data_IF_428331953409
#
_entry.id   IF_428331953409
#
_cell.length_a   1.000
_cell.length_b   1.000
_cell.length_c   1.000
_cell.angle_alpha   90.00
_cell.angle_beta   90.00
_cell.angle_gamma   90.00
#
_symmetry.space_group_name_H-M   'P 1'
#
loop_
_entity.id
_entity.type
_entity.pdbx_description
1 polymer ?
#
# COMPACT_ATOMS: atom_id res chain seq x y z
N UNK A 1 -2.34 -41.22 -3.96
CA UNK A 1 -2.33 -39.52 -3.44
C UNK A 1 -3.36 -40.05 -2.64
N UNK A 2 -3.31 -39.61 -1.45
CA UNK A 2 -4.39 -39.95 -0.53
C UNK A 2 -5.20 -38.64 -0.68
N UNK A 3 -6.45 -37.98 -0.83
CA UNK A 3 -7.18 -36.99 -1.10
C UNK A 3 -7.64 -36.66 0.21
N UNK A 4 -7.16 -34.92 -0.18
CA UNK A 4 -7.24 -34.04 1.55
C UNK A 4 -8.27 -34.43 1.90
N UNK A 5 -8.47 -34.77 3.51
CA UNK A 5 -9.83 -34.62 4.08
C UNK A 5 -11.01 -33.66 4.12
N UNK A 6 -10.83 -32.47 3.58
CA UNK A 6 -11.22 -31.27 3.35
C UNK A 6 -12.62 -31.63 2.04
N UNK A 7 -12.09 -32.65 1.56
CA UNK A 7 -12.70 -32.92 -0.29
C UNK A 7 -14.02 -33.54 0.61
N UNK A 8 -13.39 -34.37 1.40
CA UNK A 8 -14.88 -35.08 2.05
C UNK A 8 -15.85 -34.89 2.83
N UNK A 9 -15.86 -33.32 3.39
CA UNK A 9 -16.44 -32.15 4.02
C UNK A 9 -17.19 -31.32 3.07
N UNK A 10 -16.28 -31.21 2.12
CA UNK A 10 -17.32 -29.73 1.39
C UNK A 10 -17.87 -30.65 0.29
N UNK A 11 -18.03 -32.25 -0.44
CA UNK A 11 -18.41 -33.10 -1.17
C UNK A 11 -18.27 -32.68 -2.47
N UNK A 12 -17.19 -31.75 -2.47
CA UNK A 12 -16.90 -31.67 -4.39
C UNK A 12 -14.86 -31.34 -4.08
N UNK A 13 -14.62 -31.73 -5.55
CA UNK A 13 -12.94 -31.69 -5.46
C UNK A 13 -12.79 -30.23 -6.27
N UNK A 14 -11.97 -29.49 -6.01
CA UNK A 14 -11.01 -28.15 -6.52
C UNK A 14 -9.90 -28.87 -7.26
N UNK A 15 -10.44 -28.71 -8.64
CA UNK A 15 -9.21 -28.45 -9.56
C UNK A 15 -8.05 -27.68 -9.73
N UNK A 16 -8.53 -26.39 -9.79
CA UNK A 16 -7.47 -25.32 -10.10
C UNK A 16 -7.84 -24.32 -8.92
N UNK A 17 -6.41 -23.73 -8.60
CA UNK A 17 -6.85 -22.81 -7.64
C UNK A 17 -6.06 -21.63 -8.71
N UNK A 18 -6.71 -20.35 -8.19
CA UNK A 18 -5.87 -19.44 -8.21
C UNK A 18 -5.74 -18.29 -7.08
N UNK A 19 -4.40 -17.94 -6.59
CA UNK A 19 -4.61 -17.62 -5.17
C UNK A 19 -3.71 -16.13 -5.79
N UNK A 20 -4.26 -14.99 -5.41
CA UNK A 20 -3.68 -13.71 -5.70
C UNK A 20 -3.66 -13.07 -4.01
N UNK A 21 -2.84 -12.07 -4.12
CA UNK A 21 -2.06 -11.33 -3.08
C UNK A 21 -1.62 -12.38 -2.23
N UNK A 22 -0.98 -13.06 -2.61
CA UNK A 22 -0.65 -14.52 -1.74
C UNK A 22 1.00 -13.83 -0.91
N UNK A 23 1.14 -12.27 -1.25
CA UNK A 23 2.37 -12.18 -0.41
C UNK A 23 1.08 -11.82 1.18
N UNK A 24 0.35 -12.00 1.18
CA UNK A 24 -0.66 -11.67 2.24
C UNK A 24 -0.93 -12.67 3.06
N UNK A 25 -0.47 -13.84 2.85
CA UNK A 25 -0.49 -15.39 2.76
C UNK A 25 -0.22 -15.30 4.23
N UNK A 26 -0.57 -16.01 5.28
CA UNK A 26 -0.11 -16.70 6.40
C UNK A 26 0.62 -17.83 6.40
N UNK A 27 1.65 -18.59 6.80
CA UNK A 27 2.26 -19.83 7.05
C UNK A 27 1.18 -20.68 7.35
N UNK A 28 0.33 -20.90 8.09
CA UNK A 28 -0.81 -21.31 8.51
C UNK A 28 -1.50 -21.59 7.61
N UNK A 29 -2.16 -20.76 6.64
CA UNK A 29 -3.00 -20.86 5.54
C UNK A 29 -2.54 -21.25 4.16
N UNK A 30 -1.30 -21.21 4.62
CA UNK A 30 -0.64 -21.65 3.03
C UNK A 30 -0.26 -23.14 3.44
N UNK A 31 -0.30 -23.90 4.55
CA UNK A 31 0.57 -25.25 4.71
C UNK A 31 -1.23 -26.01 5.06
N UNK A 32 -2.29 -24.99 4.96
CA UNK A 32 -3.68 -25.88 4.76
C UNK A 32 -4.14 -26.31 3.05
N UNK A 33 -3.50 -24.95 2.61
CA UNK A 33 -3.80 -24.86 0.86
C UNK A 33 -2.77 -25.95 0.28
N UNK A 34 -1.77 -25.97 0.43
CA UNK A 34 -0.75 -26.52 -0.48
C UNK A 34 -1.46 -28.27 -0.38
N UNK A 35 -1.74 -29.09 0.46
CA UNK A 35 -2.00 -30.34 -0.37
C UNK A 35 -3.18 -30.13 -1.27
N UNK A 36 -3.90 -28.76 -1.44
CA UNK A 36 -4.81 -28.95 -2.40
C UNK A 36 -4.57 -28.81 -3.63
N UNK A 37 -3.77 -27.92 -3.29
CA UNK A 37 -2.93 -27.36 -5.01
C UNK A 37 -1.97 -28.48 -5.48
N UNK A 38 -1.32 -29.20 -4.30
CA UNK A 38 -0.37 -30.57 -5.21
C UNK A 38 -1.04 -31.54 -5.72
N UNK A 39 -2.52 -31.55 -4.60
CA UNK A 39 -3.44 -32.69 -5.46
C UNK A 39 -3.96 -32.16 -6.38
N UNK A 40 -4.37 -31.23 -6.99
CA UNK A 40 -4.93 -30.46 -8.24
C UNK A 40 -3.69 -30.55 -9.46
N UNK A 41 -2.78 -30.62 -8.93
CA UNK A 41 -1.04 -30.39 -9.79
C UNK A 41 -1.30 -32.03 -10.14
N UNK A 42 -1.26 -32.87 -9.07
CA UNK A 42 -1.34 -34.53 -9.36
C UNK A 42 -2.37 -35.06 -10.06
N UNK A 43 -3.08 -34.63 -9.84
CA UNK A 43 -4.31 -34.85 -11.58
C UNK A 43 -4.27 -34.29 -12.56
N UNK A 44 -3.09 -33.26 -12.78
CA UNK A 44 -2.73 -32.91 -14.30
C UNK A 44 -3.41 -31.62 -14.38
N UNK A 45 -3.90 -30.54 -13.29
CA UNK A 45 -4.67 -29.66 -13.34
C UNK A 45 -3.80 -28.00 -13.01
N UNK A 46 -3.72 -27.26 -13.39
CA UNK A 46 -2.93 -26.04 -13.48
C UNK A 46 -3.35 -25.28 -11.86
N UNK A 47 -2.51 -24.26 -11.56
CA UNK A 47 -2.85 -23.52 -10.55
C UNK A 47 -2.25 -22.10 -10.59
N UNK A 48 -2.43 -20.89 -10.60
CA UNK A 48 -2.01 -19.92 -10.61
C UNK A 48 -2.15 -19.28 -8.66
N UNK A 49 -0.92 -18.43 -8.80
CA UNK A 49 -0.68 -18.06 -7.46
C UNK A 49 0.03 -16.39 -7.86
N UNK A 50 -0.69 -15.53 -7.68
CA UNK A 50 0.00 -14.12 -7.93
C UNK A 50 0.49 -13.75 -6.80
N UNK A 51 0.82 -12.53 -6.79
CA UNK A 51 1.54 -11.59 -5.55
C UNK A 51 2.78 -10.46 -6.04
N UNK A 52 3.04 -9.98 -4.86
CA UNK A 52 3.86 -8.94 -5.07
C UNK A 52 4.52 -8.67 -3.52
N UNK A 53 5.97 -9.15 -2.98
CA UNK A 53 6.40 -9.31 -2.03
C UNK A 53 6.65 -8.42 -1.66
N UNK A 54 6.73 -6.59 -2.12
CA UNK A 54 6.98 -5.38 -2.01
C UNK A 54 5.67 -4.89 -1.19
N UNK A 55 4.47 -5.31 -2.06
CA UNK A 55 3.35 -5.44 -1.57
C UNK A 55 2.85 -5.62 -0.39
N UNK A 56 3.35 -6.30 0.30
CA UNK A 56 3.45 -7.25 1.95
C UNK A 56 3.20 -6.56 2.97
N UNK A 57 1.99 -5.31 3.34
CA UNK A 57 1.83 -4.97 4.34
C UNK A 57 0.93 -5.59 5.42
N UNK A 58 0.73 -6.73 5.64
CA UNK A 58 -0.01 -7.30 6.95
C UNK A 58 0.70 -8.29 7.80
N UNK A 59 2.00 -7.92 7.78
CA UNK A 59 2.94 -8.79 8.25
C UNK A 59 2.56 -8.58 9.88
N UNK A 60 1.33 -7.57 10.42
CA UNK A 60 1.03 -7.74 11.70
C UNK A 60 -0.39 -8.91 12.15
N UNK A 61 -0.45 -9.50 10.97
CA UNK A 61 -1.59 -10.07 10.63
C UNK A 61 -0.86 -11.46 10.45
N UNK A 62 0.30 -11.77 10.63
CA UNK A 62 1.05 -13.07 10.36
C UNK A 62 1.23 -13.31 9.32
N UNK A 63 1.24 -12.95 8.18
CA UNK A 63 1.17 -12.68 6.74
C UNK A 63 2.90 -12.99 6.56
N UNK A 64 3.16 -13.44 5.80
CA UNK A 64 4.84 -14.40 5.22
C UNK A 64 4.61 -14.23 3.98
N UNK A 65 5.66 -12.73 3.53
CA UNK A 65 5.78 -12.68 2.31
C UNK A 65 7.41 -13.36 1.80
N UNK A 66 8.18 -14.78 2.80
CA UNK A 66 8.89 -15.50 2.49
C UNK A 66 8.00 -16.85 1.81
N UNK A 67 6.95 -16.89 2.44
CA UNK A 67 6.53 -17.95 0.72
C UNK A 67 6.22 -17.65 -0.29
N UNK A 68 6.10 -16.28 -0.93
CA UNK A 68 6.55 -16.08 -2.39
C UNK A 68 7.69 -15.70 -2.61
N UNK A 69 8.63 -15.17 -2.18
CA UNK A 69 9.73 -15.24 -2.63
C UNK A 69 10.81 -16.27 -2.31
N UNK A 70 10.36 -17.85 -1.68
CA UNK A 70 11.53 -18.61 -1.61
C UNK A 70 10.59 -20.16 -1.28
N UNK A 71 9.71 -19.91 -0.59
CA UNK A 71 9.28 -21.01 0.14
C UNK A 71 8.61 -22.01 -0.99
N UNK A 72 7.40 -21.35 -1.98
CA UNK A 72 7.45 -22.05 -2.88
C UNK A 72 8.12 -22.49 -3.70
N UNK A 73 9.75 -22.26 -4.05
CA UNK A 73 10.17 -23.06 -4.96
C UNK A 73 10.66 -24.39 -3.92
N UNK A 74 10.01 -24.69 -2.76
CA UNK A 74 11.00 -25.64 -2.20
C UNK A 74 10.03 -26.87 -1.97
N UNK A 75 8.59 -26.03 -1.94
CA UNK A 75 7.14 -26.50 -2.15
C UNK A 75 7.05 -27.19 -3.33
N UNK A 76 7.35 -26.73 -4.55
CA UNK A 76 6.96 -27.80 -5.55
C UNK A 76 8.51 -27.39 -6.38
N UNK A 77 8.94 -28.84 -7.40
CA UNK A 77 9.71 -29.24 -7.81
C UNK A 77 10.16 -28.17 -8.72
N UNK A 78 11.42 -27.92 -9.34
CA UNK A 78 11.28 -26.66 -10.45
C UNK A 78 10.79 -27.16 -11.73
N UNK A 79 10.32 -28.50 -11.86
CA UNK A 79 9.80 -28.82 -13.00
C UNK A 79 7.73 -28.54 -13.30
N UNK A 80 7.91 -28.36 -12.19
CA UNK A 80 5.90 -27.80 -11.87
C UNK A 80 5.86 -26.45 -12.02
N UNK A 81 6.86 -25.54 -11.91
CA UNK A 81 6.79 -23.66 -11.67
C UNK A 81 7.31 -23.45 -12.86
N UNK A 82 6.17 -22.54 -13.61
CA UNK A 82 6.75 -21.84 -14.31
C UNK A 82 6.60 -20.26 -13.76
N UNK A 83 7.63 -19.70 -13.89
CA UNK A 83 7.76 -18.09 -13.88
C UNK A 83 7.30 -17.30 -14.97
N UNK A 84 6.19 -16.11 -14.68
CA UNK A 84 6.58 -15.54 -15.70
C UNK A 84 7.40 -14.59 -15.58
N UNK A 85 8.76 -14.85 -16.07
CA UNK A 85 9.87 -14.04 -16.07
C UNK A 85 9.38 -12.66 -17.38
N UNK A 86 8.42 -12.55 -17.72
CA UNK A 86 7.64 -11.34 -18.51
C UNK A 86 7.72 -10.00 -17.96
N UNK A 87 8.46 -9.09 -18.59
CA UNK A 87 8.76 -7.56 -18.21
C UNK A 87 7.32 -7.03 -17.45
N UNK A 88 7.64 -6.40 -16.33
CA UNK A 88 6.59 -5.89 -15.18
C UNK A 88 5.87 -4.77 -16.13
N UNK A 89 5.69 -4.49 -16.96
CA UNK A 89 4.78 -3.96 -17.83
C UNK A 89 3.81 -3.04 -16.70
N UNK A 90 3.56 -1.82 -16.24
CA UNK A 90 2.13 -1.30 -15.67
C UNK A 90 0.97 -0.52 -16.30
N UNK A 91 0.10 -1.40 -16.49
CA UNK A 91 -1.23 -1.06 -17.08
C UNK A 91 -1.72 -0.23 -16.47
N UNK A 92 -1.29 0.31 -15.52
CA UNK A 92 -2.39 1.01 -14.52
C UNK A 92 -2.12 2.44 -14.53
N UNK A 93 -0.71 3.08 -14.51
CA UNK A 93 -0.42 4.29 -14.13
C UNK A 93 -0.04 5.01 -15.47
N UNK A 94 0.38 6.19 -15.77
CA UNK A 94 0.44 6.79 -16.61
C UNK A 94 2.29 7.10 -16.49
N UNK A 95 2.69 7.54 -17.78
CA UNK A 95 4.31 7.41 -17.84
C UNK A 95 5.13 8.23 -17.13
N UNK A 96 4.79 9.18 -16.17
CA UNK A 96 5.73 10.07 -15.46
C UNK A 96 5.72 9.66 -14.09
N UNK A 97 4.90 8.92 -13.82
CA UNK A 97 4.04 8.19 -12.47
C UNK A 97 4.84 6.93 -12.41
N UNK A 98 4.91 6.33 -13.45
CA UNK A 98 5.88 5.06 -13.13
C UNK A 98 7.59 5.28 -13.51
N UNK A 99 7.83 6.64 -14.28
CA UNK A 99 9.26 6.77 -14.42
C UNK A 99 9.38 7.29 -12.61
N UNK A 100 8.97 7.97 -12.09
CA UNK A 100 9.00 8.88 -10.82
C UNK A 100 8.88 7.52 -9.66
N UNK A 101 7.78 6.83 -9.76
CA UNK A 101 8.61 5.27 -9.05
C UNK A 101 9.72 4.85 -9.25
N UNK A 102 9.46 4.51 -10.30
CA UNK A 102 11.11 3.69 -10.65
C UNK A 102 12.30 4.24 -9.47
N UNK A 103 12.75 5.42 -10.06
CA UNK A 103 13.59 6.51 -9.65
C UNK A 103 13.55 6.63 -8.17
N UNK A 104 12.33 6.63 -7.46
CA UNK A 104 12.12 6.74 -5.53
C UNK A 104 12.56 5.42 -5.47
N UNK A 105 11.98 4.41 -6.01
CA UNK A 105 12.33 3.42 -4.80
C UNK A 105 13.39 2.29 -5.48
N UNK A 106 13.77 2.86 -6.08
CA UNK A 106 15.58 2.51 -6.67
C UNK A 106 16.32 3.28 -5.83
N UNK A 107 15.92 4.40 -5.36
CA UNK A 107 16.90 5.35 -4.45
C UNK A 107 16.52 4.90 -3.16
N UNK A 108 15.07 4.87 -2.69
CA UNK A 108 14.66 4.75 -1.60
C UNK A 108 15.64 2.99 -1.10
N UNK A 109 15.64 1.79 -1.87
CA UNK A 109 15.95 0.35 -1.51
C UNK A 109 17.91 0.80 -1.13
N UNK A 110 18.20 1.64 -1.68
CA UNK A 110 19.92 1.50 -1.56
C UNK A 110 20.03 2.41 0.31
N UNK A 111 18.71 3.53 0.00
CA UNK A 111 18.92 4.37 1.06
C UNK A 111 18.51 3.32 2.62
N UNK A 112 18.13 2.08 2.23
CA UNK A 112 17.39 1.38 3.39
C UNK A 112 18.39 0.05 3.58
N UNK A 113 18.95 -0.25 2.52
CA UNK A 113 19.25 -1.46 2.61
C UNK A 113 18.90 -2.59 2.61
N UNK A 114 17.60 -2.17 1.63
CA UNK A 114 16.90 -3.21 1.25
C UNK A 114 17.10 -4.03 -0.30
N UNK A 115 18.22 -3.69 -1.06
CA UNK A 115 18.26 -3.87 -2.47
C UNK A 115 17.64 -5.33 -3.03
N UNK A 116 17.59 -6.79 -1.78
CA UNK A 116 17.43 -7.78 -2.05
C UNK A 116 15.90 -7.73 -2.55
N UNK A 117 15.37 -7.03 -1.75
CA UNK A 117 13.62 -6.88 -2.07
C UNK A 117 13.28 -6.48 -3.24
N UNK A 118 13.96 -5.14 -3.81
CA UNK A 118 13.68 -4.17 -4.39
C UNK A 118 14.89 -4.44 -6.05
N UNK A 119 15.16 -5.41 -6.48
CA UNK A 119 15.75 -5.86 -7.30
C UNK A 119 15.51 -5.81 -8.63
N UNK A 120 13.93 -6.13 -8.52
CA UNK A 120 13.02 -6.08 -9.79
C UNK A 120 11.89 -4.94 -9.64
N UNK A 121 12.11 -3.78 -9.28
CA UNK A 121 11.34 -2.85 -9.13
C UNK A 121 10.85 -1.73 -9.93
N UNK A 122 11.55 -2.41 -10.92
CA UNK A 122 11.29 -1.53 -12.35
C UNK A 122 10.21 -1.90 -13.09
N UNK A 123 9.32 -0.66 -13.64
CA UNK A 123 8.11 -1.33 -14.25
C UNK A 123 8.65 -0.29 -15.32
N UNK A 124 7.99 -1.32 -16.82
CA UNK A 124 8.04 -0.31 -17.62
C UNK A 124 6.58 0.09 -18.08
N UNK A 125 6.61 1.60 -18.88
CA UNK A 125 5.06 1.68 -18.95
C UNK A 125 4.31 1.28 -20.08
N UNK A 126 2.81 0.62 -20.23
CA UNK A 126 2.68 0.09 -20.96
C UNK A 126 2.30 1.00 -22.22
N UNK A 127 2.15 -0.04 -23.72
CA UNK A 127 1.62 0.92 -24.86
C UNK A 127 0.77 2.20 -24.20
N UNK A 128 0.00 1.58 -24.15
CA UNK A 128 -1.73 2.20 -23.70
C UNK A 128 -1.29 3.51 -23.04
N UNK A 129 -0.19 3.68 -22.08
CA UNK A 129 -0.48 5.07 -21.51
C UNK A 129 0.92 5.81 -21.48
N UNK A 130 2.10 5.46 -22.85
CA UNK A 130 2.99 5.95 -23.51
C UNK A 130 2.60 7.69 -23.44
N UNK A 131 1.06 7.76 -23.67
CA UNK A 131 0.99 9.24 -24.21
C UNK A 131 0.43 9.68 -23.48
N UNK A 132 0.17 9.41 -21.70
CA UNK A 132 -0.38 9.88 -20.76
C UNK A 132 0.42 10.48 -20.07
N UNK A 133 0.86 11.67 -19.82
CA UNK A 133 2.37 12.37 -19.31
C UNK A 133 1.43 12.05 -17.53
N UNK A 134 1.04 12.16 -17.08
CA UNK A 134 0.71 12.04 -15.53
C UNK A 134 1.70 12.97 -14.56
N UNK A 135 1.15 13.37 -13.61
CA UNK A 135 1.91 14.39 -12.94
C UNK A 135 2.11 13.59 -11.77
N UNK A 136 3.36 14.21 -10.71
CA UNK A 136 3.10 13.94 -9.21
C UNK A 136 3.68 15.16 -8.23
N UNK A 137 3.76 15.14 -7.78
CA UNK A 137 3.82 16.58 -6.63
C UNK A 137 4.18 16.04 -5.27
N UNK A 138 5.56 16.56 -5.23
CA UNK A 138 5.68 16.44 -3.30
C UNK A 138 6.07 17.83 -3.15
N UNK A 139 5.10 17.89 -1.68
CA UNK A 139 5.05 19.04 -1.13
C UNK A 139 6.21 18.99 0.21
N UNK A 140 6.76 19.80 0.49
CA UNK A 140 7.61 19.60 2.35
C UNK A 140 7.68 20.62 2.99
N UNK A 141 7.50 20.70 3.97
CA UNK A 141 7.65 21.95 4.75
C UNK A 141 8.57 21.80 5.87
N UNK A 142 9.42 22.77 5.78
CA UNK A 142 10.53 22.91 6.55
C UNK A 142 9.98 23.39 8.09
N UNK A 143 10.36 22.60 9.34
CA UNK A 143 10.17 23.23 11.07
C UNK A 143 11.38 23.76 11.00
N UNK A 144 10.81 25.05 11.12
CA UNK A 144 12.21 25.69 11.77
C UNK A 144 12.69 25.46 12.96
N UNK A 145 13.78 25.07 13.44
CA UNK A 145 14.11 24.81 14.64
C UNK A 145 14.06 25.56 15.98
N UNK A 146 13.59 25.18 16.71
CA UNK A 146 13.57 26.50 17.77
C UNK A 146 15.37 26.95 18.19
N UNK A 147 14.92 28.11 18.37
CA UNK A 147 16.54 28.55 18.75
C UNK A 147 16.65 28.10 20.18
N UNK A 148 17.37 27.45 20.46
CA UNK A 148 17.58 26.92 21.76
C UNK A 148 18.57 28.30 22.68
N UNK A 149 17.60 28.44 23.07
CA UNK A 149 17.83 30.24 24.35
C UNK A 149 18.93 29.63 24.83
N UNK A 150 20.24 29.97 24.77
CA UNK A 150 21.52 30.03 25.36
C UNK A 150 21.24 31.14 26.84
N UNK A 151 20.64 31.21 27.36
CA UNK A 151 20.79 32.02 28.53
C UNK A 151 20.63 31.36 29.83
N UNK A 152 21.78 31.00 30.57
CA UNK A 152 21.98 30.06 31.23
C UNK A 152 21.64 30.38 32.57
N UNK A 153 20.84 29.84 33.25
CA UNK A 153 20.62 29.70 34.11
C UNK A 153 19.74 27.95 35.09
N UNK A 154 20.77 27.38 35.58
CA UNK A 154 20.94 26.08 36.50
C UNK A 154 19.08 26.59 37.43
N UNK A 155 18.22 25.70 37.04
CA UNK A 155 17.93 24.74 38.17
C UNK A 155 16.49 24.30 37.57
N UNK A 156 15.98 22.85 38.18
CA UNK A 156 15.21 21.94 38.06
C UNK A 156 15.12 21.10 36.79
N UNK A 157 15.85 19.82 37.14
CA UNK A 157 14.78 18.63 36.33
C UNK A 157 13.30 18.69 36.14
N UNK A 158 12.24 18.64 35.27
CA UNK A 158 11.30 18.35 34.67
C UNK A 158 10.97 18.43 32.91
N UNK A 159 10.60 16.90 32.86
CA UNK A 159 10.40 16.31 31.78
C UNK A 159 10.49 17.37 30.17
N UNK A 160 11.42 17.05 29.19
CA UNK A 160 11.33 17.08 28.32
C UNK A 160 10.49 16.11 27.14
N UNK A 161 8.89 16.00 27.06
CA UNK A 161 7.85 15.46 26.31
C UNK A 161 7.11 16.48 25.51
N UNK A 162 7.05 17.24 25.70
CA UNK A 162 6.25 18.46 24.90
C UNK A 162 6.23 18.90 23.33
N UNK A 163 7.67 18.85 23.27
CA UNK A 163 7.96 19.61 22.02
C UNK A 163 7.76 19.23 20.76
N UNK A 164 7.79 18.01 20.53
CA UNK A 164 7.54 16.77 19.77
C UNK A 164 6.20 17.00 19.58
N UNK A 165 5.42 16.94 20.28
CA UNK A 165 3.68 17.22 19.60
C UNK A 165 2.82 18.30 19.58
N UNK A 166 3.66 19.44 19.11
CA UNK A 166 3.65 20.72 18.84
C UNK A 166 3.81 21.08 17.17
N UNK A 167 4.59 20.77 16.95
CA UNK A 167 5.84 20.41 15.56
C UNK A 167 4.74 19.31 14.63
N UNK A 168 4.38 18.33 15.37
CA UNK A 168 3.72 17.26 14.84
C UNK A 168 2.18 17.96 14.36
N UNK A 169 1.69 18.28 15.67
CA UNK A 169 0.20 18.94 15.23
C UNK A 169 0.25 19.81 13.86
N UNK A 170 0.99 21.06 14.25
CA UNK A 170 1.22 22.08 13.25
C UNK A 170 1.59 21.38 11.43
N UNK A 171 2.52 20.54 11.34
CA UNK A 171 2.88 19.80 10.50
C UNK A 171 1.57 19.21 9.45
N UNK A 172 0.68 18.14 10.47
CA UNK A 172 -0.67 17.79 9.86
C UNK A 172 -1.65 18.54 9.74
N UNK A 173 -1.63 19.69 10.30
CA UNK A 173 -3.23 20.94 10.30
C UNK A 173 -2.42 21.31 8.76
N UNK A 174 -1.12 21.72 8.82
CA UNK A 174 -0.73 22.07 7.50
C UNK A 174 -1.41 21.32 5.60
N UNK A 175 -0.56 19.90 6.24
CA UNK A 175 -0.72 19.08 5.25
C UNK A 175 -2.62 18.78 4.99
N UNK A 176 -3.50 18.33 5.77
CA UNK A 176 -5.10 18.56 5.88
C UNK A 176 -4.87 20.18 4.52
N UNK A 177 -4.24 21.27 5.02
CA UNK A 177 -4.83 22.28 4.22
C UNK A 177 -4.76 22.45 3.48
N UNK A 178 -3.45 21.46 3.24
CA UNK A 178 -2.93 21.64 1.49
C UNK A 178 -3.52 20.13 1.04
N UNK A 179 -4.12 19.71 0.93
CA UNK A 179 -5.17 18.30 0.64
C UNK A 179 -6.56 19.01 -0.19
N UNK A 180 -7.18 20.37 1.03
CA UNK A 180 -8.84 20.94 0.99
C UNK A 180 -7.54 21.49 -0.79
N UNK A 181 -7.02 22.43 -0.58
CA UNK A 181 -6.51 23.14 -2.09
C UNK A 181 -6.08 22.19 -3.10
N UNK A 182 -5.79 21.39 -3.03
CA UNK A 182 -5.08 20.26 -3.77
C UNK A 182 -6.42 19.59 -4.25
N UNK A 183 -7.66 19.26 -3.30
CA UNK A 183 -9.10 18.39 -3.66
C UNK A 183 -9.38 19.30 -4.71
N UNK A 184 -9.76 21.43 -4.27
CA UNK A 184 -10.05 21.84 -5.52
C UNK A 184 -9.81 22.65 -6.30
N UNK A 185 -8.56 22.49 -6.45
CA UNK A 185 -7.88 22.53 -8.01
C UNK A 185 -7.81 21.15 -8.60
N UNK A 186 -8.02 19.94 -8.46
CA UNK A 186 -8.35 18.65 -9.06
C UNK A 186 -10.04 18.73 -9.33
N UNK A 187 -11.12 18.98 -8.91
CA UNK A 187 -12.12 19.24 -8.78
C UNK A 187 -12.24 20.76 -9.79
N UNK A 188 -11.81 21.87 -9.82
CA UNK A 188 -12.19 22.78 -11.04
C UNK A 188 -11.34 22.30 -11.87
N UNK A 189 -10.45 21.34 -12.11
CA UNK A 189 -10.09 21.27 -13.71
C UNK A 189 -10.53 19.82 -14.19
N UNK A 190 -12.04 19.20 -13.44
CA UNK A 190 -12.72 18.36 -14.20
C UNK A 190 -12.99 16.71 -13.41
N UNK A 191 -11.64 17.02 -12.32
CA UNK A 191 -11.54 14.79 -11.92
C UNK A 191 -12.82 15.35 -11.46
N UNK A 192 -13.88 14.08 -11.07
CA UNK A 192 -14.35 13.49 -10.98
C UNK A 192 -14.06 13.04 -9.40
N UNK A 193 -15.05 13.36 -7.99
CA UNK A 193 -14.69 13.35 -6.87
C UNK A 193 -14.41 11.35 -6.77
N UNK A 194 -15.47 10.66 -7.34
CA UNK A 194 -14.94 9.12 -7.37
C UNK A 194 -13.48 8.63 -8.02
N UNK A 195 -12.84 9.45 -8.57
CA UNK A 195 -11.66 9.11 -8.80
C UNK A 195 -10.67 9.92 -8.18
N UNK A 196 -10.79 10.18 -7.34
CA UNK A 196 -9.63 10.80 -6.25
C UNK A 196 -9.39 10.30 -4.61
N UNK A 197 -8.47 9.60 -4.81
CA UNK A 197 -8.26 8.72 -3.24
C UNK A 197 -7.65 9.88 -2.30
N UNK A 198 -7.81 9.50 -1.40
CA UNK A 198 -6.85 10.21 -0.08
C UNK A 198 -6.40 9.05 0.56
N UNK A 199 -4.79 8.80 1.02
CA UNK A 199 -4.47 7.87 1.23
C UNK A 199 -4.00 8.36 2.98
N UNK A 200 -4.05 8.15 4.26
CA UNK A 200 -3.38 8.43 5.22
C UNK A 200 -2.56 7.37 6.21
N UNK A 201 -1.63 7.40 7.10
CA UNK A 201 -0.73 6.94 7.56
C UNK A 201 -1.52 6.09 8.67
N UNK A 202 -2.36 6.48 9.56
CA UNK A 202 -3.26 6.32 10.54
C UNK A 202 -4.93 6.37 10.55
N UNK A 203 -5.59 5.99 11.29
CA UNK A 203 -7.02 6.17 11.19
C UNK A 203 -7.46 7.50 11.87
N UNK A 204 -6.68 8.08 12.64
CA UNK A 204 -6.63 9.20 13.42
C UNK A 204 -6.43 10.24 11.96
N UNK A 205 -5.41 10.59 11.56
CA UNK A 205 -5.38 11.58 10.32
C UNK A 205 -6.52 11.34 9.05
N UNK A 206 -6.87 10.03 8.64
CA UNK A 206 -8.34 9.78 7.99
C UNK A 206 -9.87 10.67 8.60
N UNK A 207 -9.56 10.32 10.11
CA UNK A 207 -10.82 11.18 11.01
C UNK A 207 -10.20 12.70 10.71
N UNK A 208 -9.32 12.90 11.00
CA UNK A 208 -8.96 14.52 10.71
C UNK A 208 -9.35 15.59 9.25
N UNK A 209 -8.69 14.60 8.29
CA UNK A 209 -8.86 14.65 6.55
C UNK A 209 -10.76 14.92 6.39
N UNK A 210 -11.45 13.79 7.10
CA UNK A 210 -12.91 13.55 7.00
C UNK A 210 -13.40 15.08 7.50
N UNK A 211 -12.98 15.45 9.25
CA UNK A 211 -13.52 15.96 9.78
C UNK A 211 -13.34 17.70 9.17
N UNK A 212 -12.39 17.71 8.59
CA UNK A 212 -11.81 19.11 7.94
C UNK A 212 -12.54 19.05 6.77
N UNK A 213 -12.91 18.58 5.90
CA UNK A 213 -13.88 18.35 4.72
C UNK A 213 -15.59 18.36 4.97
N UNK A 214 -15.67 18.17 5.93
CA UNK A 214 -16.81 18.25 6.56
C UNK A 214 -17.46 19.69 6.62
N UNK A 215 -16.17 20.11 7.56
CA UNK A 215 -16.16 22.07 7.90
C UNK A 215 -16.27 22.71 6.53
N UNK A 216 -15.23 21.96 5.53
CA UNK A 216 -15.19 22.40 4.08
C UNK A 216 -16.47 22.87 3.86
N UNK A 217 -17.65 21.77 3.80
CA UNK A 217 -18.93 21.85 3.42
C UNK A 217 -19.72 22.71 3.88
N UNK A 218 -19.68 22.46 4.81
CA UNK A 218 -21.04 23.71 5.49
C UNK A 218 -20.25 25.20 5.41
N UNK A 219 -19.15 25.18 5.40
CA UNK A 219 -18.71 26.78 4.84
C UNK A 219 -19.17 27.08 3.35
N UNK A 220 -19.01 26.03 2.48
CA UNK A 220 -19.34 25.60 0.66
C UNK A 220 -20.70 24.91 0.65
N UNK A 221 -21.76 25.39 0.41
CA UNK A 221 -22.54 24.56 0.52
C UNK A 221 -23.14 24.19 -0.93
N UNK A 222 -22.74 25.13 -1.74
CA UNK A 222 -22.98 24.72 -3.34
C UNK A 222 -21.41 23.81 -3.99
N UNK A 223 -20.76 23.56 -3.23
CA UNK A 223 -19.53 23.02 -4.03
C UNK A 223 -18.79 21.52 -3.07
N UNK A 224 -20.35 20.75 -2.45
CA UNK A 224 -20.28 19.81 -1.40
C UNK A 224 -18.87 18.70 -1.98
N UNK A 225 -18.31 18.05 -1.00
CA UNK A 225 -17.28 17.22 -1.36
C UNK A 225 -17.90 16.19 -0.80
N UNK A 226 -18.64 15.02 -1.51
CA UNK A 226 -18.38 13.80 -0.85
C UNK A 226 -17.39 12.51 -0.42
N UNK A 227 -17.31 12.07 0.68
CA UNK A 227 -16.35 11.35 1.26
C UNK A 227 -17.01 10.15 1.54
N UNK A 228 -16.21 8.80 1.29
CA UNK A 228 -16.11 7.77 1.59
C UNK A 228 -15.39 6.94 2.48
N UNK A 229 -15.50 6.71 3.38
CA UNK A 229 -14.59 5.71 4.25
C UNK A 229 -14.91 4.16 5.22
N UNK A 230 -14.62 3.13 5.19
CA UNK A 230 -14.99 2.25 5.99
C UNK A 230 -15.02 3.02 7.50
N UNK A 231 -14.59 3.55 8.20
CA UNK A 231 -15.10 4.78 9.44
C UNK A 231 -16.17 5.67 9.37
N UNK A 232 -16.42 5.92 8.16
CA UNK A 232 -17.37 6.97 8.21
C UNK A 232 -18.86 5.95 8.36
N UNK A 233 -18.99 4.63 8.54
CA UNK A 233 -20.07 4.24 8.02
C UNK A 233 -20.32 3.53 9.37
N UNK A 234 -19.29 4.36 10.97
CA UNK A 234 -19.54 3.74 11.69
C UNK A 234 -19.91 5.10 12.61
N UNK A 235 -20.24 6.34 12.03
CA UNK A 235 -20.73 7.13 12.47
C UNK A 235 -22.63 7.70 12.13
N UNK A 236 -23.17 7.02 11.88
CA UNK A 236 -24.72 7.23 11.97
C UNK A 236 -25.27 6.69 13.57
#
# INVERSE_FOLDING_TARGET
CETPFIYERIGMYLHNFLLDEFQDTSRMQWENLLPLVRNGLANGHDSLIIGDVKQSIYRFRNSDPQLLHSQLKVDFSNDSIKYNEGRSINWRSARNIVHWNNAFFQFLSKALDMDEFYADVEQEVSPKNEKLPGHVVVARREIPDKKKNTDGSNDSKTESNDNSNDNDSNFKEWAIEKMIVDLQSLLARGFKQKDIAVLSNTNREGQLAISRIMKWNIENPDKQMKVVSEESLLVI
#
